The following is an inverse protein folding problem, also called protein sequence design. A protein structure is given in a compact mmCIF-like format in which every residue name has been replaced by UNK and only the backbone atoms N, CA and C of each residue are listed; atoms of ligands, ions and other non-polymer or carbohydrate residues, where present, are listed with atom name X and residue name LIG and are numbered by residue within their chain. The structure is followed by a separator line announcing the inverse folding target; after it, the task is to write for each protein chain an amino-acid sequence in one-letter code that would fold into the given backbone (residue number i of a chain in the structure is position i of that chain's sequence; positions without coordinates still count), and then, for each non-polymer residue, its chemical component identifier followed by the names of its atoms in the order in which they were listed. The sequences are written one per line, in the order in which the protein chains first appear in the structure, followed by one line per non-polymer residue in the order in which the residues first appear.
data_IF_202131501461
#
_entry.id   IF_202131501461
#
_cell.length_a   1.000
_cell.length_b   1.000
_cell.length_c   1.000
_cell.angle_alpha   90.00
_cell.angle_beta   90.00
_cell.angle_gamma   90.00
#
_symmetry.space_group_name_H-M   'P 1'
#
loop_
_entity.id
_entity.type
_entity.pdbx_description
1 polymer ?
#
# COMPACT_ATOMS: atom_id res chain seq x y z
N UNK A 1 2.70 -11.70 -18.08
CA UNK A 1 1.03 -11.67 -17.60
C UNK A 1 0.83 -10.75 -16.63
N UNK A 2 0.17 -9.20 -16.19
CA UNK A 2 0.27 -8.45 -15.40
C UNK A 2 -0.17 -9.35 -13.69
N UNK A 3 0.72 -8.83 -12.46
CA UNK A 3 -0.25 -9.74 -12.00
C UNK A 3 -1.31 -9.36 -11.16
N UNK A 4 -2.25 -10.10 -10.49
CA UNK A 4 -3.16 -9.23 -9.64
C UNK A 4 -3.22 -8.40 -9.36
N UNK A 5 -2.30 -8.18 -7.93
CA UNK A 5 -2.33 -7.03 -8.05
C UNK A 5 -2.01 -5.90 -8.70
N UNK A 6 -1.71 -6.10 -10.00
CA UNK A 6 -1.60 -4.88 -10.67
C UNK A 6 -3.15 -4.97 -11.49
N UNK A 7 -3.49 -5.65 -11.91
CA UNK A 7 -4.70 -5.87 -12.51
C UNK A 7 -6.12 -5.35 -11.94
N UNK A 8 -5.96 -5.66 -10.59
CA UNK A 8 -6.77 -5.10 -9.97
C UNK A 8 -6.40 -3.69 -9.20
N UNK A 9 -5.45 -3.18 -9.80
CA UNK A 9 -5.40 -1.61 -8.55
C UNK A 9 -6.18 -0.74 -9.35
N UNK A 10 -6.56 -0.14 -8.15
CA UNK A 10 -7.78 0.87 -8.36
C UNK A 10 -7.29 2.21 -9.05
N UNK A 11 -8.37 2.53 -10.02
CA UNK A 11 -7.88 3.50 -10.92
C UNK A 11 -8.74 4.43 -10.42
N UNK A 12 -9.87 4.86 -9.31
CA UNK A 12 -9.99 5.75 -8.85
C UNK A 12 -10.45 6.11 -6.97
N UNK A 13 -10.33 6.82 -6.53
CA UNK A 13 -10.07 6.90 -5.38
C UNK A 13 -11.59 5.96 -4.40
N UNK A 14 -12.53 5.90 -4.87
CA UNK A 14 -14.06 5.25 -4.64
C UNK A 14 -13.54 3.35 -4.94
N UNK A 15 -12.43 3.25 -5.68
CA UNK A 15 -11.54 1.73 -5.69
C UNK A 15 -11.42 1.66 -4.49
N UNK A 16 -10.27 2.17 -4.01
CA UNK A 16 -9.58 2.07 -2.26
C UNK A 16 -10.01 1.37 -1.78
N UNK A 17 -9.95 0.37 -0.77
CA UNK A 17 -10.37 -0.99 -0.05
C UNK A 17 -9.58 -0.53 1.48
N UNK A 18 -10.52 0.08 2.33
CA UNK A 18 -10.10 0.59 4.04
C UNK A 18 -9.19 1.05 4.29
N UNK A 19 -9.68 2.31 3.36
CA UNK A 19 -8.46 3.38 3.37
C UNK A 19 -9.59 5.25 3.33
N UNK A 20 -10.90 4.82 3.52
CA UNK A 20 -12.18 5.35 4.01
C UNK A 20 -11.13 7.13 4.17
N UNK A 21 -10.84 6.81 5.59
CA UNK A 21 -10.57 8.67 5.74
C UNK A 21 -9.31 8.85 5.45
N UNK A 22 -8.26 8.45 4.80
CA UNK A 22 -7.17 8.59 4.20
C UNK A 22 -7.48 8.83 2.62
N UNK A 23 -8.60 8.71 1.83
CA UNK A 23 -9.17 8.76 0.90
C UNK A 23 -10.14 10.09 1.23
N UNK A 24 -10.57 10.24 1.98
CA UNK A 24 -11.30 11.90 2.33
C UNK A 24 -10.23 12.71 2.09
N UNK A 25 -9.45 12.34 2.75
CA UNK A 25 -8.43 13.72 3.75
C UNK A 25 -7.75 14.02 2.23
N UNK A 26 -7.39 12.87 0.99
CA UNK A 26 -6.60 13.71 -0.11
C UNK A 26 -7.95 14.19 -0.50
N UNK A 27 -8.49 13.78 -0.46
CA UNK A 27 -10.03 14.42 -1.59
C UNK A 27 -10.06 15.42 -1.18
N UNK A 28 -10.08 16.13 0.18
CA UNK A 28 -10.39 17.28 1.33
C UNK A 28 -9.41 18.38 0.01
N UNK A 29 -8.47 18.06 -0.01
CA UNK A 29 -7.22 18.47 0.21
C UNK A 29 -6.68 18.61 -1.62
N UNK A 30 -6.86 17.67 -2.08
CA UNK A 30 -6.74 18.14 -3.80
C UNK A 30 -8.25 18.60 -4.02
N UNK A 31 -9.54 18.97 -3.51
CA UNK A 31 -10.16 20.26 -3.72
C UNK A 31 -9.43 21.59 -3.82
N UNK A 32 -8.56 21.85 -3.12
CA UNK A 32 -7.83 23.13 -2.77
C UNK A 32 -6.80 23.70 -3.83
N UNK A 33 -6.81 22.18 -4.35
CA UNK A 33 -5.32 22.68 -5.69
C UNK A 33 -4.45 21.64 -5.71
N UNK A 34 -4.34 21.29 -6.71
CA UNK A 34 -2.74 19.64 -6.86
C UNK A 34 -1.92 19.94 -6.89
N UNK A 35 -1.19 21.04 -7.22
CA UNK A 35 0.19 20.93 -7.49
C UNK A 35 0.81 22.21 -6.51
N UNK A 36 2.07 22.47 -6.44
CA UNK A 36 2.63 23.43 -5.37
C UNK A 36 2.93 22.59 -4.01
N UNK A 37 2.97 21.46 -3.71
CA UNK A 37 2.83 20.38 -2.99
C UNK A 37 3.36 19.31 -2.61
N UNK A 38 4.06 18.83 -1.65
CA UNK A 38 4.14 17.59 -1.31
C UNK A 38 3.82 16.64 -0.64
N UNK A 39 3.22 15.10 -0.27
CA UNK A 39 3.10 14.52 0.00
C UNK A 39 3.83 13.52 1.00
N UNK A 40 3.35 13.05 2.43
CA UNK A 40 4.08 12.31 2.36
C UNK A 40 3.04 10.65 3.15
N UNK A 41 3.15 9.85 2.49
CA UNK A 41 2.09 9.02 2.68
C UNK A 41 2.79 7.79 3.36
N UNK A 42 2.09 7.77 4.51
CA UNK A 42 2.70 6.28 5.73
C UNK A 42 1.93 5.03 5.89
N UNK A 43 2.41 3.83 5.87
CA UNK A 43 1.46 2.87 5.95
C UNK A 43 2.15 1.53 6.11
N UNK A 44 1.77 0.13 6.22
CA UNK A 44 2.05 -0.99 6.37
C UNK A 44 2.02 -1.32 4.87
N UNK A 45 3.14 -2.37 4.31
CA UNK A 45 2.98 -2.84 3.81
C UNK A 45 2.00 -3.42 2.88
N UNK A 46 1.50 -3.23 1.88
CA UNK A 46 0.26 -3.95 0.58
C UNK A 46 -0.68 -2.67 1.65
N UNK A 47 -0.86 -1.68 1.61
CA UNK A 47 -1.80 -1.46 2.18
C UNK A 47 -2.40 -0.27 1.25
N UNK A 48 -2.10 0.40 0.13
CA UNK A 48 -2.11 0.96 -1.01
C UNK A 48 -1.57 2.21 -1.02
N UNK A 49 -0.01 2.14 -0.29
CA UNK A 49 0.47 3.43 -0.43
C UNK A 49 0.51 3.75 -2.14
N UNK A 50 1.52 2.97 -3.06
CA UNK A 50 1.65 3.35 -4.48
C UNK A 50 0.61 3.74 -4.97
N UNK A 51 -1.25 3.14 -4.57
CA UNK A 51 -1.98 2.91 -5.37
C UNK A 51 -2.31 4.90 -5.23
N UNK A 52 -2.33 5.09 -3.53
CA UNK A 52 -3.17 6.62 -3.45
C UNK A 52 -2.09 7.85 -4.09
N UNK A 53 -0.74 7.47 -3.92
CA UNK A 53 0.16 7.96 -4.82
C UNK A 53 -0.06 8.33 -6.29
N UNK A 54 -0.73 6.97 -6.97
CA UNK A 54 -0.78 7.30 -8.18
C UNK A 54 -1.47 7.68 -9.07
N UNK A 55 -2.99 7.59 -7.73
CA UNK A 55 -4.42 8.40 -7.94
C UNK A 55 -4.09 10.28 -7.71
N UNK A 56 -3.31 10.50 -6.62
CA UNK A 56 -2.97 12.09 -6.86
C UNK A 56 -1.59 12.50 -7.80
N UNK A 57 -1.27 11.71 -8.38
CA UNK A 57 -0.37 12.01 -9.57
C UNK A 57 -1.44 11.95 -10.85
N UNK A 58 -2.42 11.33 -10.83
CA UNK A 58 -3.30 11.21 -12.26
C UNK A 58 -5.03 12.14 -11.65
N UNK A 59 -4.37 12.91 -10.67
CA UNK A 59 -5.30 14.37 -10.72
C UNK A 59 -4.99 15.12 -11.60
N UNK A 60 -3.92 15.87 -11.57
CA UNK A 60 -3.19 17.21 -12.12
C UNK A 60 -2.48 16.62 -13.13
N UNK A 61 -1.47 15.55 -13.00
CA UNK A 61 -0.21 15.01 -13.97
C UNK A 61 -0.89 14.36 -15.31
N UNK A 62 0.30 15.24 -16.72
CA UNK A 62 -0.14 14.59 -17.53
C UNK A 62 0.69 12.41 -17.31
N UNK A 63 0.17 11.75 -18.12
CA UNK A 63 0.67 10.54 -17.89
C UNK A 63 2.25 10.34 -17.98
N UNK A 64 2.29 10.94 -19.35
CA UNK A 64 4.27 11.37 -19.51
C UNK A 64 4.68 11.91 -18.60
N UNK A 65 4.82 12.74 -17.68
CA UNK A 65 5.17 13.83 -16.68
C UNK A 65 4.78 12.71 -15.21
N UNK A 66 4.67 11.82 -15.34
CA UNK A 66 4.49 11.12 -14.35
C UNK A 66 5.87 9.75 -14.04
N UNK A 67 6.54 10.49 -12.72
CA UNK A 67 8.22 9.53 -12.81
C UNK A 67 8.02 9.27 -11.13
N UNK A 68 8.31 7.35 -12.00
CA UNK A 68 8.51 6.56 -10.06
C UNK A 68 10.22 6.53 -9.98
N UNK A 69 9.99 7.47 -8.80
CA UNK A 69 11.99 7.22 -8.79
C UNK A 69 12.01 6.37 -7.00
N UNK A 70 13.16 5.68 -6.96
CA UNK A 70 13.27 5.04 -5.85
C UNK A 70 14.34 6.45 -4.99
N UNK A 71 13.90 6.29 -3.63
CA UNK A 71 14.73 7.01 -2.94
C UNK A 71 16.24 7.21 -2.69
N UNK A 72 16.33 6.16 -2.87
CA UNK A 72 18.42 5.80 -3.16
C UNK A 72 18.75 6.36 -4.32
N UNK A 73 18.36 6.57 -5.24
CA UNK A 73 18.40 6.68 -6.35
C UNK A 73 18.52 8.51 -6.66
N UNK A 74 17.81 9.10 -5.76
CA UNK A 74 17.57 10.54 -5.85
C UNK A 74 19.01 11.15 -5.12
N UNK A 75 20.14 11.12 -5.81
CA UNK A 75 21.28 11.53 -5.37
C UNK A 75 20.68 13.38 -5.98
N UNK A 76 22.07 14.22 -5.61
CA UNK A 76 21.58 15.68 -6.06
C UNK A 76 21.84 16.14 -7.20
N UNK A 77 22.89 15.05 -7.69
CA UNK A 77 22.61 15.45 -9.68
C UNK A 77 21.58 14.89 -10.15
N UNK A 78 20.67 14.03 -9.77
CA UNK A 78 18.74 13.47 -9.88
C UNK A 78 18.20 14.91 -9.65
N UNK A 79 18.51 14.77 -8.35
CA UNK A 79 17.23 16.31 -7.90
C UNK A 79 17.47 17.34 -8.85
N UNK A 80 18.78 17.89 -9.26
CA UNK A 80 19.45 18.95 -9.99
C UNK A 80 18.80 18.83 -11.18
N UNK A 81 18.62 17.65 -11.89
CA UNK A 81 17.41 17.34 -12.69
C UNK A 81 16.52 17.38 -12.92
N UNK A 82 15.49 16.78 -11.63
CA UNK A 82 14.27 16.31 -11.76
C UNK A 82 13.83 18.18 -11.54
N UNK A 83 14.58 19.40 -10.66
CA UNK A 83 14.23 21.09 -10.49
C UNK A 83 14.63 21.38 -11.87
N UNK A 84 15.57 21.54 -12.56
CA UNK A 84 15.47 21.82 -14.27
C UNK A 84 14.15 21.62 -14.65
N UNK A 85 13.92 20.37 -14.42
CA UNK A 85 12.21 19.82 -15.46
C UNK A 85 11.19 21.07 -15.36
N UNK A 86 11.29 21.17 -14.00
CA UNK A 86 9.85 21.96 -13.34
C UNK A 86 9.74 23.84 -14.63
N UNK A 87 10.66 23.71 -15.04
CA UNK A 87 10.45 24.59 -16.10
C UNK A 87 9.87 24.65 -17.26
N UNK A 88 9.69 23.23 -17.52
CA UNK A 88 8.74 22.89 -18.63
C UNK A 88 7.14 22.15 -17.96
N UNK A 89 6.22 22.47 -19.06
CA UNK A 89 4.55 22.15 -18.66
C UNK A 89 4.43 21.16 -19.86
N UNK A 90 3.13 20.65 -19.61
CA UNK A 90 2.86 20.16 -21.08
C UNK A 90 2.08 20.54 -21.67
N UNK A 91 1.83 20.55 -22.70
CA UNK A 91 1.60 21.40 -23.79
C UNK A 91 0.06 21.00 -24.31
N UNK A 92 -0.15 19.98 -23.78
CA UNK A 92 -1.74 19.68 -24.28
C UNK A 92 -2.01 18.71 -22.95
N UNK A 93 -3.31 18.51 -22.80
CA UNK A 93 -3.52 17.48 -21.85
C UNK A 93 -4.12 17.94 -20.32
N UNK A 94 -3.57 17.90 -19.34
CA UNK A 94 -3.28 17.82 -17.64
C UNK A 94 -2.01 18.94 -17.31
N UNK A 95 -1.90 20.07 -17.23
CA UNK A 95 -0.48 20.33 -17.61
C UNK A 95 0.26 20.15 -16.21
N UNK A 96 0.37 19.52 -15.23
CA UNK A 96 0.70 18.87 -14.07
C UNK A 96 1.93 17.78 -14.54
N UNK A 97 3.03 18.20 -13.50
CA UNK A 97 4.35 16.65 -13.45
C UNK A 97 4.29 15.93 -12.03
N UNK A 98 4.52 15.07 -11.66
CA UNK A 98 4.08 14.21 -10.45
C UNK A 98 5.27 13.26 -10.69
N UNK A 99 6.16 13.54 -9.41
CA UNK A 99 7.56 12.88 -8.99
C UNK A 99 6.68 12.00 -8.11
N UNK A 100 6.99 10.50 -8.24
CA UNK A 100 6.44 9.30 -6.53
C UNK A 100 7.76 8.99 -6.12
N UNK A 101 8.28 8.90 -5.40
CA UNK A 101 9.67 8.91 -4.79
C UNK A 101 8.86 7.58 -3.64
N UNK A 102 9.28 6.46 -3.69
CA UNK A 102 9.18 5.37 -3.34
C UNK A 102 10.20 5.14 -2.28
N UNK A 103 9.98 4.31 -1.18
CA UNK A 103 10.69 3.88 -0.20
C UNK A 103 11.68 5.16 0.48
N UNK A 104 10.64 6.05 0.84
CA UNK A 104 11.24 7.19 0.76
C UNK A 104 11.84 7.78 2.36
N UNK A 105 11.79 6.48 3.64
CA UNK A 105 13.27 6.11 4.53
C UNK A 105 14.90 6.02 3.86
N UNK A 106 14.48 5.58 2.73
CA UNK A 106 15.71 5.52 2.07
C UNK A 106 16.62 6.53 1.30
N UNK A 107 16.47 7.90 1.28
CA UNK A 107 16.37 8.82 1.27
C UNK A 107 18.12 9.55 2.34
N UNK A 108 18.78 10.77 1.39
CA UNK A 108 20.24 10.00 1.52
C UNK A 108 20.14 11.86 2.30
N UNK A 109 20.92 12.38 3.29
CA UNK A 109 20.93 13.39 4.52
C UNK A 109 21.34 14.67 3.07
N UNK A 110 22.26 14.40 2.09
CA UNK A 110 22.46 15.25 1.10
C UNK A 110 21.55 15.94 0.07
N UNK A 111 20.59 14.74 0.29
CA UNK A 111 19.04 14.81 -0.78
C UNK A 111 18.12 15.22 -0.23
N UNK A 112 17.94 15.29 1.08
CA UNK A 112 16.73 15.57 2.07
C UNK A 112 17.38 17.10 2.13
N UNK A 113 18.71 17.99 2.27
CA UNK A 113 18.87 19.19 2.41
C UNK A 113 18.42 19.78 1.38
N UNK A 114 18.79 19.31 -0.25
CA UNK A 114 18.38 19.74 -1.17
C UNK A 114 16.43 19.79 -1.44
N UNK A 115 16.02 18.53 -1.06
CA UNK A 115 14.54 19.17 -1.08
C UNK A 115 13.82 19.61 -0.22
N UNK A 116 14.12 19.73 1.01
CA UNK A 116 14.16 20.83 1.65
C UNK A 116 13.82 22.55 1.33
N UNK A 117 15.09 22.74 0.38
CA UNK A 117 14.80 24.20 -0.68
C UNK A 117 14.29 23.92 -1.50
N UNK A 118 13.87 22.70 -1.95
CA UNK A 118 12.96 22.30 -3.51
C UNK A 118 11.45 22.51 -3.32
N UNK A 119 10.98 22.10 -1.72
CA UNK A 119 10.12 22.18 -1.92
C UNK A 119 9.17 23.49 -1.36
N UNK A 120 10.02 24.35 -0.80
CA UNK A 120 9.59 25.67 -0.72
C UNK A 120 9.05 26.24 -1.73
N UNK A 121 9.88 26.24 -3.19
CA UNK A 121 9.91 26.48 -4.38
C UNK A 121 8.83 25.98 -5.10
N UNK A 122 8.27 25.43 -5.04
CA UNK A 122 7.47 23.72 -5.88
C UNK A 122 6.58 24.57 -6.64
N UNK A 123 6.17 24.48 -7.86
CA UNK A 123 5.75 25.57 -8.57
C UNK A 123 4.36 24.68 -8.66
N UNK A 124 3.46 25.22 -8.98
CA UNK A 124 1.78 24.99 -8.77
C UNK A 124 1.31 23.97 -9.89
N UNK A 125 2.42 23.48 -11.05
CA UNK A 125 1.60 22.32 -12.39
C UNK A 125 2.83 21.43 -11.28
N UNK A 126 3.75 21.43 -10.29
CA UNK A 126 4.40 20.03 -9.96
C UNK A 126 4.01 19.42 -8.55
N UNK A 127 4.36 18.15 -8.30
CA UNK A 127 3.44 17.74 -7.16
C UNK A 127 4.15 16.53 -6.63
N UNK A 128 4.88 16.34 -5.80
CA UNK A 128 6.14 15.07 -4.77
C UNK A 128 5.34 14.80 -4.01
N UNK A 129 5.18 13.01 -4.12
CA UNK A 129 4.67 12.10 -3.38
C UNK A 129 5.24 11.24 -2.74
N UNK A 130 5.97 11.33 -1.82
CA UNK A 130 6.61 10.47 -0.93
C UNK A 130 6.07 9.29 -0.43
N UNK A 131 6.15 7.82 -0.73
CA UNK A 131 4.98 6.53 0.40
C UNK A 131 6.78 6.20 1.10
N UNK A 132 6.29 5.83 2.46
CA UNK A 132 7.11 5.10 3.17
C UNK A 132 6.97 3.86 3.91
N UNK A 133 7.13 3.23 4.61
CA UNK A 133 6.63 2.22 5.36
C UNK A 133 6.52 2.58 7.04
N UNK A 134 5.91 1.76 7.97
CA UNK A 134 5.74 2.95 9.12
C UNK A 134 6.79 2.65 10.01
N UNK A 135 7.61 0.91 10.01
CA UNK A 135 8.73 1.27 10.24
C UNK A 135 10.03 1.99 9.97
N UNK A 136 10.31 2.18 8.20
CA UNK A 136 11.07 3.14 7.96
C UNK A 136 10.86 4.40 8.21
N UNK A 137 9.40 5.10 8.74
CA UNK A 137 9.17 6.55 8.80
C UNK A 137 9.80 6.62 10.33
N UNK A 138 9.42 5.33 11.55
CA UNK A 138 10.37 5.85 12.73
C UNK A 138 11.90 5.96 12.17
N UNK A 139 12.18 4.84 11.54
CA UNK A 139 13.68 5.00 11.62
C UNK A 139 14.49 6.05 10.65
N UNK A 140 13.72 7.12 9.78
CA UNK A 140 13.89 7.71 9.34
C UNK A 140 14.21 9.43 10.11
N UNK A 141 13.12 9.49 11.42
CA UNK A 141 12.35 10.55 11.41
C UNK A 141 13.18 10.62 13.18
N UNK A 142 14.18 9.58 13.07
CA UNK A 142 15.40 9.31 14.64
C UNK A 142 16.84 9.76 14.03
N UNK A 143 16.64 10.24 12.83
CA UNK A 143 17.93 11.12 12.02
C UNK A 143 17.30 12.28 12.01
N UNK A 144 17.17 13.12 12.82
CA UNK A 144 17.40 14.37 13.38
C UNK A 144 16.62 15.50 11.79
N UNK A 145 17.49 15.29 10.80
CA UNK A 145 17.19 15.59 9.18
C UNK A 145 15.93 15.68 8.76
N UNK A 146 15.28 14.74 8.57
CA UNK A 146 13.97 14.20 8.49
C UNK A 146 12.66 14.93 8.81
N UNK A 147 12.49 15.43 10.37
CA UNK A 147 11.07 15.81 10.71
C UNK A 147 10.92 16.87 9.77
N UNK A 148 12.06 17.97 9.65
CA UNK A 148 11.88 19.28 8.61
C UNK A 148 11.01 18.90 7.14
N UNK A 149 11.69 17.86 6.35
CA UNK A 149 10.81 17.40 5.04
C UNK A 149 9.64 16.59 5.55
N UNK A 150 9.04 16.07 6.59
CA UNK A 150 8.15 15.35 6.65
C UNK A 150 6.93 16.69 7.11
N UNK A 151 7.11 17.78 7.78
CA UNK A 151 6.95 18.71 8.18
C UNK A 151 6.10 19.55 7.36
N UNK A 152 6.94 19.87 5.59
CA UNK A 152 6.71 20.33 4.49
C UNK A 152 5.87 19.73 3.71
N UNK A 153 5.29 18.64 4.12
CA UNK A 153 4.57 17.57 3.45
C UNK A 153 2.86 17.79 3.62
N UNK A 154 1.67 17.39 3.20
CA UNK A 154 0.71 16.73 3.46
C UNK A 154 1.27 15.24 3.52
N UNK A 155 0.63 15.13 5.16
CA UNK A 155 1.01 14.28 5.93
C UNK A 155 -0.42 13.04 5.71
N UNK A 156 -0.38 11.84 4.72
CA UNK A 156 -1.31 10.80 5.49
C UNK A 156 -0.57 9.51 5.25
N UNK A 157 -1.96 9.38 6.37
CA UNK A 157 -1.19 7.76 7.17
C UNK A 157 -2.51 7.02 7.09
N UNK A 158 -1.73 5.59 6.33
CA UNK A 158 -2.64 4.58 6.09
C UNK A 158 -2.99 3.55 7.00
N UNK A 159 -4.28 3.32 7.36
CA UNK A 159 -4.40 2.32 8.33
C UNK A 159 -4.45 0.75 8.17
N UNK A 160 -4.27 -0.45 8.98
CA UNK A 160 -4.25 -1.25 8.56
C UNK A 160 -4.78 -2.38 10.59
N UNK A 161 -5.43 -0.97 10.29
CA UNK A 161 -6.58 -2.02 11.92
C UNK A 161 -7.75 -3.32 11.31
N UNK A 162 -8.53 -3.77 11.93
CA UNK A 162 -9.52 -4.29 11.97
C UNK A 162 -10.58 -4.07 10.60
N UNK A 163 -11.32 -2.83 10.77
CA UNK A 163 -11.90 -2.46 9.74
C UNK A 163 -11.05 -2.31 8.46
N UNK A 164 -10.15 -2.19 8.46
CA UNK A 164 -9.04 -2.02 6.83
C UNK A 164 -8.83 -3.18 6.27
N UNK A 165 -8.59 -4.61 7.52
CA UNK A 165 -8.20 -5.81 7.34
C UNK A 165 -10.32 -6.58 6.84
N UNK A 166 -11.19 -6.49 7.52
CA UNK A 166 -12.27 -6.86 6.85
C UNK A 166 -12.58 -6.32 5.47
N UNK A 167 -12.37 -5.46 4.88
CA UNK A 167 -12.50 -4.32 3.57
C UNK A 167 -11.91 -5.44 2.76
N UNK A 168 -10.26 -5.23 3.55
CA UNK A 168 -9.30 -6.00 2.19
C UNK A 168 -9.88 -7.81 2.07
N UNK A 169 -10.53 -8.21 3.41
CA UNK A 169 -10.87 -10.07 2.73
C UNK A 169 -11.95 -9.82 2.09
N UNK A 170 -12.92 -8.87 1.93
CA UNK A 170 -14.19 -8.70 0.61
C UNK A 170 -13.40 -8.38 -0.62
N UNK A 171 -12.49 -7.87 -0.67
CA UNK A 171 -11.78 -7.29 -2.03
C UNK A 171 -11.08 -8.61 -2.16
N UNK A 172 -10.59 -9.23 -1.21
CA UNK A 172 -9.87 -10.22 -2.12
C UNK A 172 -10.32 -11.78 -2.59
N UNK A 173 -11.97 -11.74 -1.72
CA UNK A 173 -13.03 -12.46 -2.73
C UNK A 173 -13.49 -12.33 -3.29
N UNK A 174 -14.04 -11.28 -3.48
CA UNK A 174 -14.28 -10.93 -5.00
C UNK A 174 -13.07 -11.28 -5.90
N UNK A 175 -11.92 -10.76 -6.06
CA UNK A 175 -10.94 -10.63 -7.24
C UNK A 175 -11.03 -12.43 -7.04
N UNK A 176 -11.38 -13.13 -5.98
CA UNK A 176 -10.93 -14.83 -6.24
C UNK A 176 -11.94 -15.06 -7.17
N UNK A 177 -13.43 -14.90 -6.98
CA UNK A 177 -14.52 -15.02 -7.68
C UNK A 177 -14.39 -14.65 -9.02
N UNK A 178 -13.74 -13.47 -9.64
CA UNK A 178 -13.19 -13.36 -11.04
C UNK A 178 -12.01 -13.94 -11.65
N UNK A 179 -11.11 -14.11 -10.30
CA UNK A 179 -10.53 -15.52 -11.32
C UNK A 179 -11.02 -16.77 -10.78
N UNK A 180 -12.39 -17.08 -11.03
CA UNK A 180 -13.13 -18.41 -10.77
C UNK A 180 -12.50 -19.38 -9.53
N UNK A 181 -11.68 -18.79 -8.35
CA UNK A 181 -11.81 -19.77 -7.05
C UNK A 181 -13.22 -19.12 -6.47
N UNK A 182 -14.08 -20.33 -6.22
CA UNK A 182 -14.89 -20.24 -5.58
C UNK A 182 -15.27 -21.33 -4.07
N UNK A 183 -15.92 -21.53 -3.24
CA UNK A 183 -16.13 -22.69 -2.39
C UNK A 183 -15.61 -22.38 -1.05
N UNK A 184 -14.90 -20.70 -0.68
CA UNK A 184 -14.49 -20.65 0.69
C UNK A 184 -15.25 -19.54 1.44
N UNK A 185 -15.41 -19.24 2.36
CA UNK A 185 -15.95 -18.32 3.33
C UNK A 185 -15.71 -17.76 3.47
N UNK A 186 -16.41 -16.33 3.95
CA UNK A 186 -15.78 -14.82 4.49
C UNK A 186 -14.90 -15.21 5.17
N UNK A 187 -15.25 -16.16 6.54
CA UNK A 187 -14.13 -16.36 7.18
C UNK A 187 -12.17 -16.64 7.23
N UNK A 188 -12.41 -17.48 5.63
CA UNK A 188 -11.23 -17.52 5.38
C UNK A 188 -10.66 -17.01 4.81
N UNK A 189 -11.29 -16.03 3.94
CA UNK A 189 -10.49 -14.82 3.50
C UNK A 189 -10.03 -13.87 4.77
N UNK A 190 -10.72 -13.84 6.38
CA UNK A 190 -10.58 -12.61 7.15
C UNK A 190 -9.25 -13.41 7.71
N UNK A 191 -9.07 -14.79 8.20
CA UNK A 191 -7.99 -15.13 8.64
C UNK A 191 -6.42 -15.08 7.53
N UNK A 192 -7.14 -15.16 6.17
CA UNK A 192 -5.92 -15.29 5.28
C UNK A 192 -5.72 -13.64 4.89
N UNK A 193 -5.62 -12.82 5.29
CA UNK A 193 -5.97 -11.22 5.21
C UNK A 193 -4.61 -10.98 6.76
N UNK A 194 -5.47 -11.80 7.66
CA UNK A 194 -4.76 -11.73 9.31
C UNK A 194 -3.28 -12.81 8.85
N UNK A 195 -2.77 -13.46 8.21
CA UNK A 195 -1.74 -14.16 8.07
C UNK A 195 -1.05 -13.48 7.08
N UNK A 196 -1.21 -12.88 5.98
CA UNK A 196 -0.93 -11.53 5.31
C UNK A 196 -0.75 -10.39 6.36
N UNK A 197 -1.05 -10.29 7.58
CA UNK A 197 -0.85 -9.07 8.21
C UNK A 197 -1.19 -7.93 7.64
N UNK A 198 -2.67 -7.79 6.99
CA UNK A 198 -3.26 -7.10 6.11
C UNK A 198 -2.30 -6.25 5.14
N UNK A 199 -1.53 -7.46 4.23
CA UNK A 199 -0.93 -6.93 2.95
C UNK A 199 -1.69 -7.77 1.84
N UNK A 200 -2.52 -7.08 1.32
CA UNK A 200 -3.30 -6.84 0.12
C UNK A 200 -2.71 -7.94 -1.10
N UNK A 201 -1.27 -7.16 -1.21
CA UNK A 201 -0.54 -7.63 -2.46
C UNK A 201 -0.03 -8.84 -2.19
N UNK A 202 0.23 -9.20 -1.03
CA UNK A 202 0.85 -10.45 -0.50
C UNK A 202 -0.25 -11.65 -1.15
N UNK A 203 -1.64 -11.52 -0.20
CA UNK A 203 -2.57 -12.27 -0.67
C UNK A 203 -2.90 -12.31 -1.80
N UNK A 204 -2.87 -11.41 -3.01
CA UNK A 204 -3.00 -12.11 -3.61
C UNK A 204 -2.43 -12.59 -5.17
N UNK A 205 -1.10 -12.07 -4.05
CA UNK A 205 0.09 -13.15 -5.14
C UNK A 205 -0.15 -14.74 -5.00
N UNK A 206 -0.81 -14.99 -2.70
CA UNK A 206 -0.97 -16.41 -2.76
C UNK A 206 -2.19 -16.63 -3.30
N UNK A 207 -3.29 -16.14 -4.08
CA UNK A 207 -4.14 -16.87 -4.65
C UNK A 207 -3.61 -16.61 -6.26
N UNK A 208 -2.68 -15.59 -6.90
CA UNK A 208 -2.55 -15.87 -8.29
C UNK A 208 -1.63 -17.22 -8.32
N UNK A 209 -0.80 -17.89 -7.46
CA UNK A 209 0.24 -18.69 -7.58
C UNK A 209 -0.47 -20.14 -6.97
N UNK A 210 -2.11 -19.87 -6.45
CA UNK A 210 -2.81 -21.51 -5.94
C UNK A 210 -2.40 -21.67 -4.37
N UNK A 211 -1.52 -21.19 -3.72
CA UNK A 211 -0.98 -21.50 -2.62
C UNK A 211 -2.36 -20.90 -1.15
N UNK A 212 -2.79 -20.08 -2.07
CA UNK A 212 -4.36 -19.72 -1.15
C UNK A 212 -5.27 -20.94 -0.93
N UNK A 213 -5.62 -21.32 -2.25
CA UNK A 213 -6.60 -22.45 -2.38
C UNK A 213 -5.98 -23.73 -1.30
N UNK A 214 -4.70 -23.92 -1.53
CA UNK A 214 -4.20 -25.20 -0.93
C UNK A 214 -4.10 -25.07 0.50
N UNK A 215 -4.02 -24.06 0.96
CA UNK A 215 -3.88 -23.78 3.04
C UNK A 215 -5.01 -23.45 3.09
N UNK A 216 -6.38 -23.19 2.52
CA UNK A 216 -7.84 -22.83 2.48
C UNK A 216 -8.47 -24.28 2.69
N UNK A 217 -8.23 -24.94 1.82
CA UNK A 217 -8.18 -26.50 1.93
C UNK A 217 -7.92 -27.19 2.90
N UNK A 218 -6.46 -27.39 3.04
CA UNK A 218 -6.12 -27.87 3.85
C UNK A 218 -6.91 -27.75 5.54
N UNK A 219 -6.72 -26.29 6.05
CA UNK A 219 -7.86 -26.06 7.05
C UNK A 219 -9.08 -26.43 7.05
N UNK A 220 -9.82 -26.11 6.39
CA UNK A 220 -11.02 -26.92 6.04
C UNK A 220 -11.10 -28.21 5.97
N UNK A 221 -10.13 -29.25 5.86
CA UNK A 221 -9.53 -30.51 6.52
C UNK A 221 -9.19 -30.40 8.13
N UNK A 222 -8.46 -30.46 8.42
CA UNK A 222 -8.30 -29.79 9.89
C UNK A 222 -9.51 -29.29 10.79
N UNK A 223 -10.23 -28.43 10.32
CA UNK A 223 -11.65 -28.29 11.17
C UNK A 223 -13.09 -29.29 11.25
N UNK A 224 -12.35 -29.70 9.81
CA UNK A 224 -13.68 -30.92 9.86
C UNK A 224 -13.35 -32.34 10.67
N UNK A 225 -12.14 -32.38 10.73
CA UNK A 225 -11.32 -33.59 11.72
C UNK A 225 -11.59 -33.01 12.66
N UNK A 226 -11.07 -31.83 13.73
CA UNK A 226 -11.36 -31.47 14.56
C UNK A 226 -12.94 -31.37 15.05
N UNK A 227 -13.62 -31.20 14.52
CA UNK A 227 -14.92 -30.88 14.51
C UNK A 227 -15.72 -32.51 14.92
N UNK A 228 -15.58 -33.35 14.15
CA UNK A 228 -15.56 -34.68 13.75
C UNK A 228 -15.27 -35.75 15.15
N UNK A 229 -13.91 -34.83 15.98
CA UNK A 229 -13.52 -35.89 17.22
C UNK A 229 -14.04 -35.78 17.93
N UNK A 230 -14.77 -37.07 18.74
CA UNK A 230 -15.25 -37.59 19.80
C UNK A 230 -13.77 -37.03 20.73
N UNK A 231 -14.63 -36.41 21.89
CA UNK A 231 -13.53 -35.51 23.05
C UNK A 231 -12.96 -36.87 24.33
N UNK A 232 -13.63 -37.79 24.26
CA UNK A 232 -13.86 -38.92 25.08
C UNK A 232 -12.12 -39.75 25.54
N UNK A 233 -11.18 -39.88 24.21
CA UNK A 233 -10.27 -40.62 24.72
C UNK A 233 -9.01 -39.34 24.82
N UNK A 234 -7.46 -40.23 25.74
CA UNK A 234 -6.39 -39.63 25.86
C UNK A 234 -5.86 -38.55 24.52
N UNK A 235 -6.11 -40.35 23.48
CA UNK A 235 -5.34 -40.10 22.20
C UNK A 235 -5.83 -39.24 20.96
N UNK A 236 -7.48 -39.38 21.55
CA UNK A 236 -8.28 -37.62 20.69
C UNK A 236 -7.49 -36.37 21.29
N UNK A 237 -7.76 -36.34 22.63
CA UNK A 237 -7.19 -35.21 23.22
C UNK A 237 -6.07 -34.28 22.60
N UNK A 238 -4.82 -35.24 22.58
CA UNK A 238 -3.87 -35.17 21.69
C UNK A 238 -3.97 -34.90 20.75
N UNK A 239 -4.44 -35.81 19.61
CA UNK A 239 -4.80 -34.91 18.28
C UNK A 239 -5.53 -33.66 18.32
N UNK A 240 -6.60 -33.39 18.96
CA UNK A 240 -6.96 -32.34 18.86
C UNK A 240 -6.18 -31.05 19.25
N UNK A 241 -5.56 -31.26 20.58
CA UNK A 241 -4.54 -30.23 20.80
C UNK A 241 -3.26 -29.88 19.45
N UNK A 242 -3.03 -30.71 19.05
CA UNK A 242 -2.41 -30.74 17.60
C UNK A 242 -2.63 -29.93 16.52
N UNK A 243 -4.10 -30.39 16.26
CA UNK A 243 -5.01 -29.54 15.17
C UNK A 243 -4.76 -27.97 15.48
N UNK A 244 -5.25 -27.97 16.60
CA UNK A 244 -5.54 -26.44 17.15
C UNK A 244 -4.22 -25.49 16.55
N UNK A 245 -2.95 -26.05 17.56
CA UNK A 245 -1.93 -25.62 16.90
C UNK A 245 -1.69 -25.21 15.93
N UNK A 246 -1.67 -25.94 14.83
CA UNK A 246 -1.64 -26.23 13.61
C UNK A 246 -2.63 -25.27 12.59
N UNK A 247 -3.84 -24.96 13.81
CA UNK A 247 -4.18 -23.97 12.51
C UNK A 247 -4.09 -22.54 13.61
N UNK A 248 -3.58 -22.36 14.49
CA UNK A 248 -3.38 -21.06 15.39
C UNK A 248 -2.00 -20.69 14.31
N UNK A 249 -1.35 -21.86 14.66
CA UNK A 249 0.37 -21.58 13.48
C UNK A 249 0.02 -21.32 12.10
N UNK A 250 -0.53 -21.86 11.62
CA UNK A 250 -1.01 -21.36 9.82
C UNK A 250 -1.63 -20.51 9.71
#
# INVERSE_FOLDING_TARGET
MASLSEKYRPRHFAGVVGQAKAVKQVQAVLARGWGGRAWWISGASGTGKTTIANLIADAGADPFFVEELDAQVLTPAKLAEVERSFAYRAMSGRPGKAYLVNEAHGLRKDAIRLLLVMLERLPEHVCIVFTTTNAGELLFSDEGDAAPLISRCTQIKLENGPSSRKAMAIRAQKIARDQKIDGFDDAVYADAVDQCRGNLRMLLSRIESGAFVEDATQRRTWRTELAAMPVETKANAKRRRELAELLDAA
#
